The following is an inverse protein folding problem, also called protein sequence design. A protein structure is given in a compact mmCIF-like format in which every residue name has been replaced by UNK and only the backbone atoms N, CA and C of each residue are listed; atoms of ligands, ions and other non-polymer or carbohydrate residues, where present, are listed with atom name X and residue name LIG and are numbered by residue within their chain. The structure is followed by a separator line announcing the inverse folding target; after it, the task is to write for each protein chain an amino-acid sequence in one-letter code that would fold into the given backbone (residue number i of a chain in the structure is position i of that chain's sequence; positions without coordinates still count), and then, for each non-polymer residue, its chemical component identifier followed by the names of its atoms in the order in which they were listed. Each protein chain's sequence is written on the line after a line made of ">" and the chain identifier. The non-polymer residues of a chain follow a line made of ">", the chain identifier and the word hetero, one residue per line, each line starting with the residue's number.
data_IF_924519427169
#
_entry.id   IF_924519427169
#
_cell.length_a   1.000
_cell.length_b   1.000
_cell.length_c   1.000
_cell.angle_alpha   90.00
_cell.angle_beta   90.00
_cell.angle_gamma   90.00
#
_symmetry.space_group_name_H-M   'P 1'
#
loop_
_entity.id
_entity.type
_entity.pdbx_description
1 polymer ?
#
# COMPACT_ATOMS: atom_id res chain seq x y z
N UNK A 1 -14.19 9.44 -10.41
CA UNK A 1 -14.33 8.68 -10.51
C UNK A 1 -13.67 7.24 -11.11
N UNK A 2 -12.38 6.80 -10.43
CA UNK A 2 -12.16 5.77 -10.33
C UNK A 2 -11.41 5.79 -8.84
N UNK A 3 -10.53 6.98 -8.50
CA UNK A 3 -10.49 7.31 -7.04
C UNK A 3 -11.29 7.37 -6.12
N UNK A 4 -12.45 7.92 -6.01
CA UNK A 4 -13.45 8.29 -5.17
C UNK A 4 -13.44 6.91 -5.08
N UNK A 5 -14.04 6.22 -5.54
CA UNK A 5 -14.64 4.87 -5.67
C UNK A 5 -13.55 3.85 -4.92
N UNK A 6 -12.12 4.15 -4.52
CA UNK A 6 -11.28 3.46 -3.56
C UNK A 6 -10.99 4.08 -2.42
N UNK A 7 -11.78 4.78 -2.18
CA UNK A 7 -11.06 6.26 -0.54
C UNK A 7 -12.67 6.76 -0.28
N UNK A 8 -13.90 6.66 1.18
CA UNK A 8 -14.20 7.55 1.03
C UNK A 8 -13.92 8.83 1.05
N UNK A 9 -14.38 10.32 0.01
CA UNK A 9 -14.16 11.32 0.55
C UNK A 9 -13.26 11.87 2.22
N UNK A 10 -14.49 11.73 2.90
CA UNK A 10 -14.15 12.00 4.49
C UNK A 10 -12.77 11.19 4.71
N UNK A 11 -12.11 10.22 4.17
CA UNK A 11 -10.89 9.51 4.38
C UNK A 11 -9.60 10.15 3.70
N UNK A 12 -10.36 10.27 2.94
CA UNK A 12 -9.05 11.34 1.88
C UNK A 12 -8.75 12.84 1.95
N UNK A 13 -9.78 12.99 2.72
CA UNK A 13 -9.55 14.61 3.50
C UNK A 13 -8.64 13.92 4.59
N UNK A 14 -8.91 12.99 5.51
CA UNK A 14 -7.63 12.90 6.74
C UNK A 14 -6.23 12.23 6.07
N UNK A 15 -6.34 11.82 4.97
CA UNK A 15 -5.14 10.81 4.27
C UNK A 15 -4.64 12.39 3.78
N UNK A 16 -4.90 13.54 3.24
CA UNK A 16 -4.05 14.67 2.68
C UNK A 16 -3.33 15.53 4.50
N UNK A 17 -4.37 15.47 5.36
CA UNK A 17 -4.21 16.38 6.66
C UNK A 17 -2.77 15.56 7.18
N UNK A 18 -2.82 14.17 7.29
CA UNK A 18 -1.79 13.06 7.59
C UNK A 18 -0.27 13.60 6.39
N UNK A 19 -0.63 13.44 5.28
CA UNK A 19 0.23 13.58 4.22
C UNK A 19 0.93 15.11 4.88
N UNK A 20 0.16 16.05 4.86
CA UNK A 20 0.46 17.73 5.02
C UNK A 20 1.85 17.87 6.38
N UNK A 21 1.06 17.37 7.46
CA UNK A 21 1.54 17.18 8.75
C UNK A 21 3.03 16.35 9.41
N UNK A 22 2.61 15.16 8.66
CA UNK A 22 3.64 14.08 9.01
C UNK A 22 4.34 13.73 7.96
N UNK A 23 4.04 14.14 6.65
CA UNK A 23 4.56 13.62 5.28
C UNK A 23 4.40 12.29 5.00
N UNK A 24 3.38 11.42 5.44
CA UNK A 24 3.18 10.15 5.40
C UNK A 24 1.26 9.49 5.97
N UNK A 25 0.97 8.54 5.14
CA UNK A 25 -0.26 8.30 5.89
C UNK A 25 -0.15 6.45 5.48
N UNK A 26 -1.10 6.18 6.76
CA UNK A 26 -1.53 4.41 6.71
C UNK A 26 -2.92 4.04 6.27
N UNK A 27 -2.43 3.48 5.37
CA UNK A 27 -4.03 2.47 5.04
C UNK A 27 -4.57 1.16 5.54
N UNK A 28 -5.07 1.15 6.61
CA UNK A 28 -6.02 -0.77 7.39
C UNK A 28 -6.14 -1.10 5.78
N UNK A 29 -5.52 -2.64 5.92
CA UNK A 29 -5.89 -3.77 4.70
C UNK A 29 -7.64 -3.30 3.95
N UNK A 30 -8.62 -3.21 5.10
CA UNK A 30 -9.88 -2.82 5.08
C UNK A 30 -10.48 -1.44 4.98
N UNK A 31 -9.69 -0.24 4.62
CA UNK A 31 -9.86 0.78 3.98
C UNK A 31 -9.68 1.28 2.54
N UNK A 32 -9.51 0.26 1.80
CA UNK A 32 -9.60 -0.04 0.41
C UNK A 32 -10.01 -1.33 -0.44
N UNK A 33 -10.96 -1.33 -1.06
CA UNK A 33 -10.95 -2.65 -1.85
C UNK A 33 -9.43 -2.33 -2.50
N UNK A 34 -8.63 -3.20 -2.42
CA UNK A 34 -7.58 -3.49 -2.71
C UNK A 34 -7.41 -4.36 -4.28
N UNK A 35 -8.55 -5.01 -4.55
CA UNK A 35 -8.71 -6.04 -5.54
C UNK A 35 -7.44 -7.16 -5.56
N UNK A 36 -6.80 -7.40 -4.70
CA UNK A 36 -5.75 -7.95 -4.03
C UNK A 36 -6.05 -8.76 -3.24
N UNK A 37 -5.54 -10.44 -2.73
CA UNK A 37 -6.08 -10.78 -1.18
C UNK A 37 -4.25 -10.29 -0.74
N UNK A 38 -4.71 -9.22 0.00
CA UNK A 38 -3.74 -8.80 0.74
C UNK A 38 -3.25 -9.51 2.07
N UNK A 39 -4.38 -10.27 2.72
CA UNK A 39 -3.50 -11.48 3.56
C UNK A 39 -3.04 -12.58 3.12
N UNK A 40 -3.30 -12.99 1.95
CA UNK A 40 -2.23 -14.36 0.78
C UNK A 40 -1.23 -13.22 0.89
N UNK A 41 -0.74 -11.95 0.64
CA UNK A 41 0.22 -11.50 0.20
C UNK A 41 1.35 -11.16 1.70
N UNK A 42 0.40 -10.94 2.84
CA UNK A 42 1.16 -10.91 4.08
C UNK A 42 1.91 -12.37 4.18
N UNK A 43 0.62 -13.60 4.15
CA UNK A 43 1.47 -14.67 4.31
C UNK A 43 2.77 -15.24 3.99
N UNK A 44 2.50 -14.40 2.64
CA UNK A 44 3.35 -15.35 1.35
C UNK A 44 4.99 -14.10 2.12
N UNK A 45 4.73 -13.16 2.40
CA UNK A 45 5.42 -12.52 3.16
C UNK A 45 6.17 -13.12 4.57
N UNK A 46 5.42 -12.79 5.30
CA UNK A 46 5.75 -14.19 6.64
C UNK A 46 6.45 -15.73 6.32
N UNK A 47 6.00 -16.50 5.20
CA UNK A 47 6.73 -17.56 4.52
C UNK A 47 8.32 -17.05 3.88
N UNK A 48 8.12 -16.25 3.52
CA UNK A 48 9.81 -15.64 2.86
C UNK A 48 10.57 -15.40 3.58
N UNK A 49 9.93 -14.80 4.77
CA UNK A 49 10.76 -14.32 6.04
C UNK A 49 10.99 -16.10 6.64
N UNK A 50 10.18 -16.99 7.33
CA UNK A 50 10.28 -17.99 7.67
C UNK A 50 11.42 -18.80 7.35
N UNK A 51 11.53 -18.70 5.92
CA UNK A 51 12.68 -19.26 5.02
C UNK A 51 13.72 -18.84 4.98
N UNK A 52 14.14 -17.45 5.52
CA UNK A 52 15.08 -16.60 5.64
C UNK A 52 15.11 -15.58 3.91
N UNK A 53 14.08 -15.85 3.69
CA UNK A 53 14.52 -14.96 2.05
C UNK A 53 13.60 -13.77 2.49
N UNK A 54 14.02 -12.17 1.76
CA UNK A 54 14.17 -11.09 2.00
C UNK A 54 12.59 -10.95 1.72
N UNK A 55 11.67 -10.18 2.06
CA UNK A 55 10.21 -9.81 2.14
C UNK A 55 9.90 -9.37 0.81
N UNK A 56 10.64 -8.30 0.22
CA UNK A 56 11.15 -8.09 -1.17
C UNK A 56 11.00 -9.14 -2.26
N UNK A 57 11.33 -10.63 -2.03
CA UNK A 57 11.07 -11.19 -3.09
C UNK A 57 9.41 -11.75 -3.66
N UNK A 58 8.70 -11.07 -2.47
CA UNK A 58 7.20 -11.39 -2.76
C UNK A 58 6.91 -10.63 -4.34
N UNK A 59 7.21 -9.67 -4.67
CA UNK A 59 7.37 -8.93 -6.13
C UNK A 59 8.07 -9.49 -6.94
N UNK A 60 8.10 -10.93 -6.92
CA UNK A 60 8.55 -11.78 -8.05
C UNK A 60 6.81 -12.42 -8.23
N UNK A 61 6.18 -12.32 -7.75
CA UNK A 61 4.31 -12.32 -8.13
C UNK A 61 3.77 -11.04 -8.64
N UNK A 62 2.96 -11.49 -9.45
CA UNK A 62 2.42 -10.39 -9.90
C UNK A 62 1.54 -9.70 -8.97
N UNK A 63 0.62 -10.40 -8.29
CA UNK A 63 -0.10 -10.59 -7.53
C UNK A 63 -0.03 -8.87 -6.33
N UNK A 64 1.09 -8.89 -5.49
CA UNK A 64 1.43 -7.54 -5.07
C UNK A 64 1.37 -6.23 -5.90
N UNK A 65 1.70 -6.61 -7.41
CA UNK A 65 1.79 -5.27 -8.07
C UNK A 65 0.15 -4.50 -8.39
N UNK A 66 -0.70 -4.95 -8.05
CA UNK A 66 -2.18 -4.71 -8.19
C UNK A 66 -2.37 -3.87 -7.16
N UNK A 67 -1.45 -3.64 -5.69
CA UNK A 67 -1.40 -2.55 -5.01
C UNK A 67 -0.69 -1.57 -5.78
N UNK A 68 0.02 -1.87 -6.40
CA UNK A 68 0.69 -0.36 -7.05
C UNK A 68 -0.30 0.45 -7.94
N UNK A 69 -1.05 -0.77 -8.61
CA UNK A 69 -1.45 -0.26 -9.64
C UNK A 69 -2.80 0.46 -8.70
N UNK A 70 -3.20 0.06 -8.16
CA UNK A 70 -4.50 0.82 -7.30
C UNK A 70 -4.06 2.28 -6.38
N UNK A 71 -2.94 1.77 -5.69
CA UNK A 71 -2.16 3.39 -5.06
C UNK A 71 -1.81 4.66 -5.94
N UNK A 72 -1.64 4.09 -7.25
CA UNK A 72 -1.30 4.99 -8.80
C UNK A 72 -2.93 5.80 -8.65
N UNK A 73 -4.09 4.88 -9.08
CA UNK A 73 -4.87 5.76 -9.10
C UNK A 73 -5.27 6.76 -8.20
N UNK A 74 -5.29 6.64 -6.53
CA UNK A 74 -5.06 7.26 -5.30
C UNK A 74 -3.74 8.66 -6.15
N UNK A 75 -2.88 8.10 -6.22
CA UNK A 75 -1.74 9.71 -6.50
C UNK A 75 -2.22 9.94 -7.57
N UNK A 76 -2.78 9.43 -8.77
CA UNK A 76 -3.34 10.57 -9.86
C UNK A 76 -4.67 11.25 -9.00
N UNK A 77 -5.62 11.00 -8.51
CA UNK A 77 -6.44 12.34 -7.99
C UNK A 77 -5.89 13.28 -7.02
N UNK A 78 -4.99 12.91 -6.16
CA UNK A 78 -4.39 13.54 -5.29
C UNK A 78 -3.31 14.54 -6.26
N UNK A 79 -2.59 14.19 -6.31
CA UNK A 79 -1.32 14.95 -7.25
C UNK A 79 -1.46 14.55 -9.04
N UNK A 80 -2.16 14.90 -9.59
CA UNK A 80 -1.65 14.57 -11.24
C UNK A 80 -0.49 14.90 -11.76
N UNK A 81 -0.11 14.25 -12.77
CA UNK A 81 1.37 14.23 -13.24
C UNK A 81 2.05 13.45 -12.64
N UNK A 82 2.18 13.21 -11.48
CA UNK A 82 2.67 12.33 -10.24
C UNK A 82 2.72 10.61 -10.40
N UNK A 83 1.94 9.90 -11.23
CA UNK A 83 1.04 8.81 -11.20
C UNK A 83 2.02 7.79 -11.52
N UNK A 84 3.65 8.23 -11.36
CA UNK A 84 4.34 6.97 -11.66
C UNK A 84 5.56 7.28 -11.07
N UNK A 85 5.81 8.00 -10.09
CA UNK A 85 6.64 8.13 -8.88
C UNK A 85 6.12 7.02 -7.42
N UNK A 86 6.73 5.39 -7.97
CA UNK A 86 6.57 4.89 -6.52
C UNK A 86 7.88 3.54 -6.48
N UNK A 87 8.80 4.00 -5.94
CA UNK A 87 9.52 3.05 -5.42
C UNK A 87 8.91 2.27 -4.23
N UNK A 88 8.75 0.48 -4.59
CA UNK A 88 8.52 -0.01 -3.63
C UNK A 88 9.04 -0.92 -3.03
N UNK A 89 8.91 -0.84 -1.26
CA UNK A 89 9.63 -1.52 -0.89
C UNK A 89 8.94 -2.56 0.06
N UNK A 90 8.92 -3.72 0.45
CA UNK A 90 8.16 -4.64 1.01
C UNK A 90 8.99 -5.00 2.86
N UNK A 91 8.72 -5.00 3.74
CA UNK A 91 9.27 -5.21 4.93
C UNK A 91 8.09 -5.96 5.73
N UNK A 92 8.79 -7.17 6.82
CA UNK A 92 8.19 -8.27 7.28
C UNK A 92 8.82 -7.27 8.53
N UNK A 93 8.18 -6.78 9.59
CA UNK A 93 8.10 -6.19 11.44
C UNK A 93 7.47 -7.04 12.19
N UNK A 94 7.48 -7.67 13.19
CA UNK A 94 6.99 -7.59 14.61
C UNK A 94 6.07 -6.24 14.78
N UNK A 95 4.83 -6.91 15.07
CA UNK A 95 4.06 -5.66 15.37
C UNK A 95 3.91 -5.64 16.80
N UNK A 96 4.13 -3.63 17.14
CA UNK A 96 4.42 -3.32 18.20
C UNK A 96 6.30 -2.81 18.73
N UNK A 97 6.75 -3.31 17.10
CA UNK A 97 8.25 -3.02 17.37
C UNK A 97 8.17 -2.01 15.83
N UNK A 98 8.44 -0.85 16.09
CA UNK A 98 8.57 0.14 14.94
C UNK A 98 9.74 0.68 15.11
N UNK A 99 10.73 0.78 14.05
CA UNK A 99 11.97 0.79 14.00
C UNK A 99 12.03 2.36 14.77
#
# INVERSE_FOLDING_TARGET
>A
GAAEDLVAPSKAASMRDDLIHEGYFSLHPRSISWDVNIAGVARGIAALAALGLPAMCIFMYDEPWLIAGRLRQLAKAEAPGRELIFDWWAFHVRAGVIP
#
